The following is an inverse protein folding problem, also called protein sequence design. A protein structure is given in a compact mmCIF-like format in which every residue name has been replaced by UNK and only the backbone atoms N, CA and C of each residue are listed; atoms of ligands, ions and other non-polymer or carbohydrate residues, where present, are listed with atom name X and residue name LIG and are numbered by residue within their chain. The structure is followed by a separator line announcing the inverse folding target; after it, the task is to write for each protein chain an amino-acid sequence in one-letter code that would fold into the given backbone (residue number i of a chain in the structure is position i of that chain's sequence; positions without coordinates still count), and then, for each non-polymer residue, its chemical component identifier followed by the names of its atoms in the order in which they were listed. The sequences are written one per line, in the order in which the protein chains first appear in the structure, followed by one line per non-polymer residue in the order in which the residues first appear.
data_IF_822358294915
#
_entry.id   IF_822358294915
#
_cell.length_a   1.000
_cell.length_b   1.000
_cell.length_c   1.000
_cell.angle_alpha   90.00
_cell.angle_beta   90.00
_cell.angle_gamma   90.00
#
_symmetry.space_group_name_H-M   'P 1'
#
loop_
_entity.id
_entity.type
_entity.pdbx_description
1 polymer ?
#
# COMPACT_ATOMS: atom_id res chain seq x y z
N UNK A 1 7.46 4.73 10.89
CA UNK A 1 6.21 4.77 11.36
C UNK A 1 5.10 4.93 10.41
N UNK A 2 3.79 4.74 10.64
CA UNK A 2 2.79 4.82 9.97
C UNK A 2 2.30 6.03 9.03
N UNK A 3 1.53 5.92 8.40
CA UNK A 3 1.05 7.07 7.65
C UNK A 3 0.01 7.75 8.34
N UNK A 4 -1.05 7.25 8.88
CA UNK A 4 -1.83 7.63 10.08
C UNK A 4 -2.00 7.59 11.08
N UNK A 5 -1.63 8.07 12.10
CA UNK A 5 -1.36 7.74 13.63
C UNK A 5 -2.56 6.79 14.49
N UNK A 6 -3.80 6.76 13.99
CA UNK A 6 -4.87 6.18 14.25
C UNK A 6 -4.80 4.59 13.88
N UNK A 7 -4.37 4.46 12.30
CA UNK A 7 -4.12 3.36 12.16
C UNK A 7 -3.01 1.94 11.55
N UNK A 8 -3.08 1.24 12.43
CA UNK A 8 -1.68 0.02 11.95
C UNK A 8 -1.61 -0.59 10.70
N UNK A 9 -0.60 -1.52 10.31
CA UNK A 9 -0.79 -2.81 9.72
C UNK A 9 -1.77 -4.09 10.00
N UNK A 10 -1.68 -4.16 11.56
CA UNK A 10 -2.80 -4.85 12.32
C UNK A 10 -4.56 -4.82 11.85
N UNK A 11 -4.38 -3.27 11.23
CA UNK A 11 -5.85 -3.14 11.25
C UNK A 11 -6.51 -3.39 10.02
N UNK A 12 -5.83 -3.97 9.02
CA UNK A 12 -5.98 -4.26 8.15
C UNK A 12 -6.30 -6.09 7.92
N UNK A 13 -6.05 -6.81 9.11
CA UNK A 13 -6.37 -7.97 9.17
C UNK A 13 -8.26 -8.32 9.61
N UNK A 14 -8.79 -7.04 9.64
CA UNK A 14 -9.94 -7.21 11.18
C UNK A 14 -10.84 -6.70 9.69
N UNK A 15 -11.20 -5.71 9.01
CA UNK A 15 -12.32 -5.54 7.75
C UNK A 15 -12.09 -6.73 7.07
N UNK A 16 -13.53 -6.93 6.34
CA UNK A 16 -14.00 -7.39 5.27
C UNK A 16 -13.41 -6.98 4.34
N UNK A 17 -13.24 -7.73 3.32
CA UNK A 17 -12.86 -7.89 1.80
C UNK A 17 -14.19 -6.42 1.07
N UNK A 18 -13.57 -5.20 0.85
CA UNK A 18 -14.05 -4.08 0.37
C UNK A 18 -14.98 -3.17 1.19
N UNK A 19 -14.27 -3.27 2.42
CA UNK A 19 -14.39 -2.05 2.92
C UNK A 19 -13.28 -1.45 3.13
N UNK A 20 -13.96 0.13 3.42
CA UNK A 20 -13.24 1.20 2.85
C UNK A 20 -12.71 2.00 4.36
N UNK A 21 -11.07 1.98 4.13
CA UNK A 21 -10.83 3.22 5.72
C UNK A 21 -10.32 4.24 5.51
N UNK A 22 -10.55 5.28 6.19
CA UNK A 22 -10.21 6.84 5.51
C UNK A 22 -9.78 7.40 7.07
N UNK A 23 -8.56 8.38 6.39
CA UNK A 23 -7.69 8.49 7.10
C UNK A 23 -7.16 10.14 6.60
N UNK A 24 -6.58 10.74 7.29
CA UNK A 24 -6.16 11.60 7.23
C UNK A 24 -4.65 11.81 7.19
N UNK A 25 -3.70 12.06 6.29
CA UNK A 25 -2.12 11.54 6.11
C UNK A 25 -1.60 13.03 7.19
N UNK A 26 -0.77 12.08 8.85
CA UNK A 26 0.10 13.05 9.37
C UNK A 26 1.23 13.05 9.77
N UNK A 27 1.88 12.69 8.40
CA UNK A 27 3.28 12.50 8.13
C UNK A 27 3.69 12.49 7.04
N UNK A 28 4.78 13.67 6.32
CA UNK A 28 5.10 13.14 5.68
C UNK A 28 6.23 12.95 4.49
N UNK A 29 6.70 11.60 5.40
CA UNK A 29 8.22 10.88 5.50
C UNK A 29 7.92 9.92 4.31
N UNK A 30 7.13 9.74 3.74
CA UNK A 30 6.92 9.07 2.32
C UNK A 30 7.34 10.05 1.06
N UNK A 31 6.80 11.58 1.26
CA UNK A 31 7.09 11.83 -0.09
C UNK A 31 5.32 12.34 -0.40
N UNK A 32 5.50 12.71 -2.02
CA UNK A 32 3.93 12.78 -2.97
C UNK A 32 3.83 11.24 -3.56
N UNK A 33 2.88 10.98 -3.23
CA UNK A 33 1.25 11.58 -2.96
C UNK A 33 0.72 12.14 -1.73
N UNK A 34 1.48 11.04 -0.90
CA UNK A 34 1.65 11.04 0.30
C UNK A 34 1.47 12.32 1.60
N UNK A 35 1.31 13.35 1.02
CA UNK A 35 1.15 14.93 1.62
C UNK A 35 0.41 14.72 2.73
N UNK A 36 0.92 15.53 3.78
CA UNK A 36 0.26 15.92 5.23
C UNK A 36 -1.20 16.52 4.71
N UNK A 37 -1.74 16.29 5.18
CA UNK A 37 -3.19 16.61 5.62
C UNK A 37 -4.10 16.24 4.22
N UNK A 38 -3.67 15.69 3.63
CA UNK A 38 -4.34 14.42 1.90
C UNK A 38 -5.30 13.95 3.38
N UNK A 39 -6.35 13.27 2.51
CA UNK A 39 -6.89 11.93 2.82
C UNK A 39 -6.43 10.69 2.40
N UNK A 40 -6.28 9.55 2.61
CA UNK A 40 -6.14 8.46 2.66
C UNK A 40 -7.21 8.08 2.40
N UNK A 41 -7.43 7.06 1.28
CA UNK A 41 -8.18 6.06 1.49
C UNK A 41 -7.45 4.62 0.95
N UNK A 42 -8.18 3.53 2.18
CA UNK A 42 -7.52 2.00 2.03
C UNK A 42 -8.54 1.25 1.52
N UNK A 43 -8.92 0.83 0.28
CA UNK A 43 -10.05 -0.33 -0.10
C UNK A 43 -9.20 -1.84 0.36
N UNK A 44 -10.13 -2.25 1.03
CA UNK A 44 -9.33 -3.58 1.63
C UNK A 44 -9.84 -4.42 0.48
N UNK A 45 -8.36 -5.75 -0.02
CA UNK A 45 -8.69 -6.37 -1.13
C UNK A 45 -9.39 -7.64 -0.74
N UNK A 46 -9.75 -8.37 -1.51
CA UNK A 46 -9.88 -10.12 -1.29
C UNK A 46 -8.49 -10.98 -2.10
N UNK A 47 -8.16 -12.21 -1.62
CA UNK A 47 -7.02 -12.80 -2.09
C UNK A 47 -7.21 -12.84 -3.93
N UNK A 48 -8.31 -12.87 -4.31
CA UNK A 48 -8.49 -13.53 -6.03
C UNK A 48 -8.93 -11.78 -6.59
N UNK A 49 -9.16 -10.30 -5.67
CA UNK A 49 -8.97 -9.19 -6.07
C UNK A 49 -7.99 -8.91 -7.69
N UNK A 50 -8.39 -8.77 -8.90
CA UNK A 50 -7.11 -7.81 -9.88
C UNK A 50 -6.96 -6.91 -9.13
N UNK A 51 -5.55 -6.97 -9.91
CA UNK A 51 -4.66 -5.13 -9.25
C UNK A 51 -4.34 -4.70 -10.74
N UNK A 52 -4.71 -3.38 -10.58
CA UNK A 52 -3.80 -2.91 -11.99
C UNK A 52 -2.79 -1.84 -11.77
N UNK A 53 -1.87 -1.67 -13.02
CA UNK A 53 -1.16 -0.82 -13.14
C UNK A 53 -1.18 0.84 -12.72
N UNK A 54 -0.19 1.39 -12.04
CA UNK A 54 -0.59 3.00 -11.86
C UNK A 54 -1.34 2.67 -10.41
N UNK A 55 -1.83 1.84 -9.82
CA UNK A 55 -2.79 2.53 -8.56
C UNK A 55 -1.92 1.65 -7.41
N UNK A 56 -1.80 2.57 -6.40
CA UNK A 56 -1.02 2.32 -5.03
C UNK A 56 -1.50 1.01 -4.40
N UNK A 57 -0.79 0.51 -3.70
CA UNK A 57 -1.29 -0.45 -2.87
C UNK A 57 0.03 -0.51 -1.39
N UNK A 58 -0.68 -1.60 -0.63
CA UNK A 58 -0.07 -1.85 0.14
C UNK A 58 -0.04 -3.36 0.31
N UNK A 59 1.21 -3.86 -0.07
CA UNK A 59 1.55 -5.39 -0.27
C UNK A 59 2.38 -6.31 1.48
N UNK A 60 2.04 -7.15 1.90
CA UNK A 60 2.11 -7.51 2.90
C UNK A 60 2.82 -8.84 2.84
N UNK A 61 4.02 -9.80 3.50
CA UNK A 61 4.94 -10.62 3.47
C UNK A 61 4.05 -11.71 4.74
N UNK A 62 3.84 -11.19 5.50
CA UNK A 62 3.08 -11.78 6.59
C UNK A 62 3.89 -11.25 7.88
N UNK A 63 4.82 -10.51 7.82
CA UNK A 63 5.92 -10.46 9.15
C UNK A 63 6.10 -8.33 8.32
N UNK A 64 6.04 -8.28 7.30
CA UNK A 64 6.10 -6.52 7.20
C UNK A 64 5.29 -5.96 5.84
N UNK A 65 4.77 -4.93 5.43
CA UNK A 65 4.06 -4.50 4.56
C UNK A 65 5.53 -3.20 3.80
N UNK A 66 4.99 -3.07 2.85
CA UNK A 66 5.58 -2.27 1.84
C UNK A 66 4.47 -1.30 1.28
N UNK A 67 4.67 -0.17 0.86
CA UNK A 67 3.65 0.79 0.19
C UNK A 67 4.43 1.02 -1.18
N UNK A 68 3.52 0.60 -2.02
CA UNK A 68 4.05 0.51 -3.44
C UNK A 68 2.96 1.34 -4.78
N UNK A 69 3.52 1.37 -5.75
CA UNK A 69 3.02 1.92 -6.80
C UNK A 69 3.38 0.34 -7.94
N UNK A 70 2.14 0.35 -8.22
CA UNK A 70 2.54 -0.85 -8.98
C UNK A 70 2.48 -0.88 -10.86
N UNK A 71 3.40 -1.40 -11.53
CA UNK A 71 4.59 -0.64 -12.83
C UNK A 71 3.83 -1.84 -13.27
N UNK A 72 4.21 -2.91 -12.88
CA UNK A 72 3.84 -4.28 -14.00
C UNK A 72 4.30 -5.65 -12.94
N UNK A 73 3.69 -6.63 -13.81
CA UNK A 73 3.52 -7.64 -13.05
C UNK A 73 3.62 -8.85 -14.07
N UNK A 74 4.63 -10.34 -13.56
CA UNK A 74 4.57 -11.31 -14.47
C UNK A 74 4.00 -12.24 -13.39
N UNK A 75 4.14 -13.93 -13.86
CA UNK A 75 3.55 -15.09 -12.98
C UNK A 75 4.13 -15.08 -11.54
N UNK A 76 5.62 -14.87 -11.67
CA UNK A 76 6.44 -14.65 -10.00
C UNK A 76 6.69 -13.57 -9.37
N UNK A 77 6.30 -12.17 -10.36
CA UNK A 77 6.69 -10.90 -9.98
C UNK A 77 5.91 -9.66 -9.74
N UNK A 78 6.23 -8.71 -8.93
CA UNK A 78 5.73 -7.36 -8.96
C UNK A 78 6.71 -6.85 -9.18
N UNK A 79 6.16 -5.96 -10.13
CA UNK A 79 7.39 -4.73 -10.32
C UNK A 79 6.89 -3.97 -10.36
N UNK A 80 7.32 -2.97 -9.08
CA UNK A 80 6.73 -1.86 -8.31
C UNK A 80 7.67 -0.50 -8.01
N UNK A 81 7.84 0.78 -7.67
CA UNK A 81 7.83 1.62 -7.21
C UNK A 81 7.75 1.47 -5.43
N UNK A 82 9.01 1.48 -4.95
CA UNK A 82 8.64 1.45 -3.57
C UNK A 82 8.58 2.09 -2.73
N UNK A 83 8.04 3.10 -1.76
CA UNK A 83 8.29 4.19 -0.96
C UNK A 83 8.53 3.67 0.05
N UNK A 84 9.83 4.92 0.38
CA UNK A 84 10.50 4.53 1.93
C UNK A 84 10.28 5.60 2.84
N UNK A 85 10.60 5.34 4.32
CA UNK A 85 10.28 6.31 5.31
C UNK A 85 11.15 7.30 5.29
N UNK A 86 12.29 7.52 4.49
CA UNK A 86 13.01 8.53 4.00
C UNK A 86 12.36 9.62 2.89
N UNK A 87 11.44 9.44 2.75
CA UNK A 87 10.71 9.96 1.58
C UNK A 87 11.51 9.42 0.11
N UNK A 88 12.09 8.59 -0.19
CA UNK A 88 12.87 8.25 -1.47
C UNK A 88 11.73 7.22 -1.88
N UNK A 89 12.03 6.93 -3.36
CA UNK A 89 11.11 6.04 -4.06
C UNK A 89 12.35 5.24 -4.77
N UNK A 90 12.01 3.83 -4.90
CA UNK A 90 13.09 2.83 -5.52
C UNK A 90 12.16 2.03 -6.27
N UNK A 91 12.30 1.89 -7.85
CA UNK A 91 12.13 0.55 -8.68
C UNK A 91 12.37 -0.87 -8.13
N UNK A 92 11.95 -1.20 -8.04
CA UNK A 92 12.25 -3.19 -7.18
C UNK A 92 11.24 -4.19 -7.80
N UNK A 93 11.99 -5.19 -7.68
CA UNK A 93 10.45 -6.03 -7.78
C UNK A 93 10.35 -7.52 -6.84
N UNK A 94 9.63 -7.26 -6.22
CA UNK A 94 9.01 -8.56 -5.48
C UNK A 94 8.24 -9.68 -5.75
N UNK A 95 8.82 -10.76 -4.55
CA UNK A 95 8.01 -12.04 -5.38
C UNK A 95 6.37 -11.81 -4.77
N UNK A 96 5.65 -12.84 -6.13
CA UNK A 96 4.59 -12.76 -5.91
C UNK A 96 3.89 -13.40 -4.93
N UNK A 97 4.70 -14.72 -4.40
CA UNK A 97 4.18 -15.92 -3.60
C UNK A 97 4.58 -15.48 -2.53
N UNK A 98 5.33 -14.50 -2.00
CA UNK A 98 5.35 -13.88 -0.30
C UNK A 98 5.12 -12.64 -0.40
N UNK A 99 4.75 -11.65 -1.03
CA UNK A 99 4.08 -10.42 -0.94
C UNK A 99 2.45 -10.49 -1.70
N UNK A 100 1.76 -10.28 -0.86
CA UNK A 100 0.00 -10.61 -1.29
C UNK A 100 -0.45 -8.73 -0.93
N UNK A 101 -1.24 -8.40 -2.27
CA UNK A 101 -2.16 -7.09 -1.93
C UNK A 101 -2.57 -7.54 -0.91
N UNK A 102 -2.89 -6.38 0.06
CA UNK A 102 -4.17 -6.03 1.18
C UNK A 102 -4.93 -5.11 0.88
N UNK A 103 -4.46 -3.90 0.41
CA UNK A 103 -5.19 -2.99 0.58
C UNK A 103 -4.69 -2.26 -0.80
N UNK A 104 -5.64 -1.38 -1.92
CA UNK A 104 -5.95 -0.08 -2.74
C UNK A 104 -5.66 1.07 -1.97
N UNK A 105 -4.94 2.03 -2.13
CA UNK A 105 -4.34 3.19 -1.73
C UNK A 105 -5.02 4.18 -3.07
N UNK A 106 -5.85 4.78 -2.75
CA UNK A 106 -6.48 6.60 -2.83
C UNK A 106 -6.21 7.65 -1.74
N UNK A 107 -5.33 8.75 -2.55
CA UNK A 107 -5.11 9.80 -1.56
C UNK A 107 -5.90 10.99 -2.14
N UNK A 108 -6.55 11.87 -1.80
CA UNK A 108 -6.91 13.05 -1.92
C UNK A 108 -6.80 14.18 -1.47
#
# INVERSE_FOLDING_TARGET
MWLVSDLTPADLDDPQPGTVIAGRIEAEHLGAPFTLGAMLFLQILAPADSVSTGTLYILDDGSDVAIVRLQGQSPDLWIVDRFSDDGTVHRCTLARRRWHPRAAITVQ
#
